data_IF_440676870858
#
_entry.id   IF_440676870858
#
_cell.length_a   1.000
_cell.length_b   1.000
_cell.length_c   1.000
_cell.angle_alpha   90.00
_cell.angle_beta   90.00
_cell.angle_gamma   90.00
#
_symmetry.space_group_name_H-M   'P 1'
#
loop_
_entity.id
_entity.type
_entity.pdbx_description
1 polymer ?
#
# COMPACT_ATOMS: atom_id res chain seq x y z
N UNK A 1 25.26 49.41 -55.91
CA UNK A 1 24.71 49.28 -54.85
C UNK A 1 23.99 48.27 -54.18
N UNK A 2 24.40 47.04 -54.15
CA UNK A 2 23.19 46.28 -53.43
C UNK A 2 23.15 45.89 -52.07
N UNK A 3 21.13 46.23 -51.75
CA UNK A 3 20.71 46.20 -50.40
C UNK A 3 20.51 44.82 -50.50
N UNK A 4 21.18 44.35 -49.44
CA UNK A 4 20.86 42.99 -48.40
C UNK A 4 19.62 43.24 -47.58
N UNK A 5 18.58 42.58 -47.87
CA UNK A 5 17.64 42.70 -46.75
C UNK A 5 17.83 41.19 -45.67
N UNK A 6 18.17 41.47 -44.57
CA UNK A 6 18.31 40.75 -43.38
C UNK A 6 16.88 40.27 -42.82
N UNK A 7 16.14 38.78 -43.71
CA UNK A 7 14.85 38.54 -43.12
C UNK A 7 15.59 38.46 -41.71
N UNK A 8 14.13 38.53 -40.35
CA UNK A 8 14.24 38.21 -39.19
C UNK A 8 13.80 37.19 -38.99
N UNK A 9 14.16 35.89 -38.63
CA UNK A 9 13.00 34.80 -38.40
C UNK A 9 12.91 35.34 -36.91
N UNK A 10 12.07 35.39 -36.48
CA UNK A 10 11.38 34.94 -35.16
C UNK A 10 11.22 34.18 -35.03
N UNK A 11 11.88 32.80 -33.91
CA UNK A 11 11.61 32.02 -33.44
C UNK A 11 10.11 32.06 -32.08
N UNK A 12 9.14 31.76 -32.32
CA UNK A 12 8.34 31.30 -31.55
C UNK A 12 8.22 30.41 -30.88
N UNK A 13 9.15 30.41 -29.59
CA UNK A 13 9.16 29.52 -28.91
C UNK A 13 7.68 29.34 -27.80
N UNK A 14 6.65 28.28 -28.37
CA UNK A 14 6.35 27.63 -27.27
C UNK A 14 5.89 27.74 -25.54
N UNK A 15 5.53 28.93 -25.22
CA UNK A 15 4.90 29.20 -24.10
C UNK A 15 4.58 27.43 -23.56
N UNK A 16 4.94 27.05 -22.18
CA UNK A 16 4.59 25.53 -21.40
C UNK A 16 2.90 25.70 -21.58
N UNK A 17 2.29 24.86 -21.84
CA UNK A 17 1.14 24.88 -21.50
C UNK A 17 0.96 24.88 -19.54
N UNK A 18 0.44 25.96 -19.16
CA UNK A 18 0.13 25.39 -18.10
C UNK A 18 -1.26 24.75 -18.02
N UNK A 19 -1.11 23.19 -17.49
CA UNK A 19 -2.37 22.75 -17.57
C UNK A 19 -3.42 23.51 -16.75
N UNK A 20 -5.00 23.20 -16.56
CA UNK A 20 -5.37 24.15 -16.10
C UNK A 20 -5.82 23.49 -15.01
N UNK A 21 -5.94 24.85 -13.57
CA UNK A 21 -5.82 24.37 -12.29
C UNK A 21 -7.39 23.21 -12.39
N UNK A 22 -6.91 22.44 -11.70
CA UNK A 22 -8.09 20.98 -11.08
C UNK A 22 -8.98 21.60 -10.34
N UNK A 23 -10.38 21.70 -10.79
CA UNK A 23 -11.72 22.08 -10.62
C UNK A 23 -12.45 21.70 -8.98
N UNK A 24 -11.77 20.95 -8.77
CA UNK A 24 -12.16 19.95 -7.25
C UNK A 24 -10.67 20.20 -6.66
N UNK A 25 -9.76 20.87 -6.75
CA UNK A 25 -8.42 21.09 -5.83
C UNK A 25 -9.13 21.96 -4.44
N UNK A 26 -9.75 23.14 -4.64
CA UNK A 26 -10.52 23.91 -3.49
C UNK A 26 -11.04 23.03 -2.88
N UNK A 27 -12.32 22.06 -3.02
CA UNK A 27 -13.12 20.88 -2.40
C UNK A 27 -12.71 20.30 -1.71
N UNK A 28 -11.38 19.61 -2.40
CA UNK A 28 -10.56 18.48 -1.73
C UNK A 28 -9.96 19.48 -0.51
N UNK A 29 -9.16 19.87 -0.83
CA UNK A 29 -8.74 20.66 0.27
C UNK A 29 -9.61 21.23 1.55
N UNK A 30 -10.81 21.49 0.97
CA UNK A 30 -11.58 21.55 2.49
C UNK A 30 -12.30 20.17 3.25
N UNK A 31 -12.33 19.21 2.51
CA UNK A 31 -12.37 17.76 2.42
C UNK A 31 -11.21 17.40 4.03
N UNK A 32 -10.14 17.53 3.06
CA UNK A 32 -8.78 16.83 3.61
C UNK A 32 -8.30 17.72 5.21
N UNK A 33 -9.14 19.05 5.54
CA UNK A 33 -8.65 19.80 6.23
C UNK A 33 -9.65 19.33 7.44
N UNK A 34 -10.78 19.05 6.74
CA UNK A 34 -11.29 18.21 8.33
C UNK A 34 -11.66 16.53 8.52
N UNK A 35 -11.18 16.35 7.07
CA UNK A 35 -11.33 14.27 7.32
C UNK A 35 -9.71 13.83 7.29
N UNK A 36 -8.90 13.21 7.89
CA UNK A 36 -7.28 12.86 7.83
C UNK A 36 -7.41 12.13 6.39
N UNK A 37 -6.86 12.47 5.63
CA UNK A 37 -6.47 11.28 4.49
C UNK A 37 -5.62 9.86 5.17
N UNK A 38 -5.98 8.98 5.09
CA UNK A 38 -5.18 7.81 6.10
C UNK A 38 -4.73 7.02 5.29
N UNK A 39 -3.70 6.43 4.78
CA UNK A 39 -3.41 5.16 3.81
C UNK A 39 -2.79 4.50 4.67
N UNK A 40 -3.24 3.04 4.25
CA UNK A 40 -3.41 2.18 4.85
C UNK A 40 -1.99 1.29 4.88
N UNK A 41 -1.18 1.86 3.89
CA UNK A 41 -0.13 0.97 3.60
C UNK A 41 1.16 1.83 2.86
N UNK A 42 2.55 1.87 3.53
CA UNK A 42 3.67 2.63 2.79
C UNK A 42 5.09 1.77 3.06
N UNK A 43 5.98 1.67 2.48
CA UNK A 43 6.94 0.83 2.78
C UNK A 43 8.29 1.19 3.15
N UNK A 44 8.04 2.94 3.09
CA UNK A 44 9.15 3.64 3.23
C UNK A 44 10.00 3.55 4.66
N UNK A 45 10.01 2.61 5.61
CA UNK A 45 10.36 2.19 6.68
C UNK A 45 11.66 1.17 5.73
N UNK A 46 11.08 0.52 4.83
CA UNK A 46 11.82 -0.64 4.45
C UNK A 46 12.90 -0.30 3.33
N UNK A 47 12.02 0.65 2.56
CA UNK A 47 12.92 1.74 1.17
C UNK A 47 14.05 2.33 1.66
N UNK A 48 14.29 2.49 2.77
CA UNK A 48 14.82 3.34 3.45
C UNK A 48 16.19 2.93 4.21
N UNK A 49 15.43 1.62 5.10
CA UNK A 49 16.43 0.36 5.17
C UNK A 49 17.51 -0.16 3.97
N UNK A 50 16.85 -0.53 3.11
CA UNK A 50 17.43 -1.07 1.52
C UNK A 50 18.44 0.29 1.11
N UNK A 51 17.89 1.33 0.67
CA UNK A 51 18.31 2.05 -0.26
C UNK A 51 19.31 2.95 0.34
N UNK A 52 19.01 3.53 1.63
CA UNK A 52 19.72 4.79 2.60
C UNK A 52 20.72 3.73 3.25
N UNK A 53 20.54 2.33 3.69
CA UNK A 53 21.51 1.99 4.49
C UNK A 53 21.64 2.43 5.96
N UNK A 54 22.90 2.70 6.21
CA UNK A 54 22.97 3.36 7.66
C UNK A 54 22.77 4.86 7.67
N UNK A 55 22.68 5.29 6.21
CA UNK A 55 22.93 6.85 6.24
C UNK A 55 21.36 7.20 6.82
N UNK A 56 20.14 6.03 6.78
CA UNK A 56 18.59 6.22 6.74
C UNK A 56 18.64 7.22 8.64
N UNK A 57 19.56 7.17 8.87
CA UNK A 57 19.50 7.28 10.44
C UNK A 57 19.86 9.06 10.70
N UNK A 58 20.83 9.59 9.32
CA UNK A 58 21.25 10.93 9.60
C UNK A 58 20.61 11.53 7.72
N UNK A 59 20.14 10.91 7.18
CA UNK A 59 19.99 11.85 6.25
C UNK A 59 19.07 12.64 6.56
N UNK A 60 18.33 13.63 5.81
CA UNK A 60 17.20 14.38 5.76
C UNK A 60 16.28 13.69 4.83
N UNK A 61 14.98 13.69 5.46
CA UNK A 61 13.76 13.12 4.98
C UNK A 61 13.02 14.43 4.96
N UNK A 62 12.87 15.38 4.90
CA UNK A 62 12.08 16.11 4.27
C UNK A 62 11.72 16.29 2.77
N UNK A 63 12.99 15.99 2.23
CA UNK A 63 13.10 16.05 0.60
C UNK A 63 13.89 14.70 0.16
N UNK A 64 13.27 13.83 -0.57
CA UNK A 64 14.15 13.00 -1.08
C UNK A 64 14.09 13.26 -3.03
N UNK A 65 14.80 12.61 -3.70
CA UNK A 65 14.80 12.03 -4.72
C UNK A 65 13.21 11.47 -5.19
N UNK A 66 12.34 11.89 -6.28
CA UNK A 66 11.20 11.13 -6.43
C UNK A 66 11.48 10.02 -7.29
N UNK A 67 12.73 9.85 -8.07
CA UNK A 67 13.28 9.09 -9.05
C UNK A 67 13.42 7.52 -7.89
N UNK A 68 13.89 7.74 -6.51
CA UNK A 68 14.21 6.65 -5.92
C UNK A 68 13.17 6.23 -5.00
N UNK A 69 12.07 7.39 -4.48
CA UNK A 69 11.57 7.18 -3.19
C UNK A 69 10.04 7.94 -3.54
N UNK A 70 8.90 7.16 -2.83
CA UNK A 70 8.02 7.67 -3.69
C UNK A 70 7.52 8.47 -2.58
N UNK A 71 7.75 8.45 -1.46
CA UNK A 71 7.55 9.20 -0.07
C UNK A 71 8.76 10.12 0.43
N UNK A 72 8.34 11.50 0.82
CA UNK A 72 9.19 12.05 1.75
C UNK A 72 8.13 13.34 2.38
N UNK A 73 8.26 14.05 3.55
CA UNK A 73 7.46 15.03 4.31
C UNK A 73 7.15 15.84 3.76
N UNK A 74 7.62 16.75 2.90
CA UNK A 74 6.75 17.46 2.39
C UNK A 74 6.36 16.85 1.07
N UNK A 75 6.21 16.42 0.64
CA UNK A 75 5.50 15.36 -0.48
C UNK A 75 3.93 14.70 0.22
N UNK A 76 4.44 13.71 1.54
CA UNK A 76 2.92 13.95 2.24
C UNK A 76 2.32 15.16 2.44
N UNK A 77 3.04 15.86 3.31
CA UNK A 77 2.09 17.32 3.27
C UNK A 77 1.48 17.75 2.34
N UNK A 78 2.14 17.51 0.91
CA UNK A 78 1.54 18.53 -0.17
C UNK A 78 0.09 17.75 -0.95
N UNK A 79 0.48 15.88 -0.37
CA UNK A 79 -0.65 14.99 -0.93
C UNK A 79 -1.58 15.16 0.15
N UNK A 80 -2.22 15.95 1.38
CA UNK A 80 -2.96 16.00 2.42
C UNK A 80 -2.64 15.01 3.24
N UNK A 81 -1.87 14.00 3.32
CA UNK A 81 -1.69 13.03 4.35
C UNK A 81 -1.96 13.15 5.63
N UNK A 82 -2.80 12.98 6.57
CA UNK A 82 -3.27 12.97 7.98
C UNK A 82 -3.09 11.68 8.78
N UNK A 83 -3.20 10.87 8.25
CA UNK A 83 -2.45 9.18 8.81
C UNK A 83 -2.29 8.56 7.93
N UNK A 84 -1.09 7.48 8.27
CA UNK A 84 0.01 6.87 7.69
C UNK A 84 0.03 5.36 8.59
N UNK A 85 -0.27 4.38 8.29
CA UNK A 85 -0.01 3.09 8.47
C UNK A 85 1.76 2.93 7.65
N UNK A 86 2.62 3.00 8.43
CA UNK A 86 4.14 2.43 7.86
C UNK A 86 3.75 0.87 8.31
N UNK A 87 4.42 0.85 7.12
CA UNK A 87 4.77 -0.83 6.74
C UNK A 87 6.03 -1.27 7.56
N UNK A 88 6.05 -2.04 8.25
CA UNK A 88 7.47 -3.01 9.06
C UNK A 88 7.27 -4.72 8.24
N UNK A 89 7.57 -4.30 6.82
CA UNK A 89 8.06 -5.98 6.27
C UNK A 89 9.25 -6.25 6.62
N UNK A 90 9.36 -7.72 6.35
CA UNK A 90 10.48 -8.49 6.43
C UNK A 90 10.99 -9.39 5.69
N UNK A 91 11.68 -9.67 4.94
CA UNK A 91 11.66 -11.00 3.55
C UNK A 91 11.38 -12.50 4.54
N UNK A 92 9.55 -13.02 3.99
CA UNK A 92 9.50 -14.96 4.46
C UNK A 92 10.44 -15.47 4.19
N UNK A 93 11.52 -15.06 3.41
CA UNK A 93 12.58 -16.21 3.37
C UNK A 93 13.39 -15.92 4.06
N UNK A 94 13.55 -15.24 4.99
CA UNK A 94 14.64 -15.24 6.50
C UNK A 94 14.35 -16.11 7.13
N UNK A 95 15.51 -16.81 8.46
CA UNK A 95 14.71 -17.78 9.26
C UNK A 95 14.15 -16.71 10.40
N UNK A 96 13.12 -17.06 10.56
CA UNK A 96 12.15 -16.53 11.71
C UNK A 96 12.42 -15.67 13.04
N UNK A 97 13.48 -15.98 13.55
CA UNK A 97 14.24 -15.33 14.49
C UNK A 97 14.95 -13.77 13.90
N UNK A 98 15.11 -13.93 12.44
CA UNK A 98 15.97 -13.29 11.65
C UNK A 98 14.98 -12.20 11.76
N UNK A 99 13.65 -12.50 11.35
CA UNK A 99 12.40 -11.58 10.87
C UNK A 99 11.60 -10.87 12.59
N UNK A 100 12.12 -11.90 13.28
CA UNK A 100 11.71 -10.69 14.80
C UNK A 100 12.47 -9.26 14.97
N UNK A 101 13.90 -9.82 14.93
CA UNK A 101 14.78 -8.99 14.76
C UNK A 101 14.64 -7.69 13.84
N UNK A 102 14.80 -8.21 12.62
CA UNK A 102 14.49 -7.43 11.79
C UNK A 102 13.10 -6.15 11.74
N UNK A 103 11.92 -7.09 12.06
CA UNK A 103 10.67 -6.41 12.89
C UNK A 103 11.44 -5.51 13.36
N UNK A 104 12.15 -5.73 15.01
CA UNK A 104 12.12 -4.42 15.96
C UNK A 104 13.03 -3.67 15.17
N UNK A 105 14.36 -3.61 14.60
CA UNK A 105 14.74 -2.87 13.71
C UNK A 105 14.11 -1.71 12.80
N UNK A 106 13.23 -1.80 12.17
CA UNK A 106 12.31 -1.23 11.08
C UNK A 106 11.10 -0.23 12.21
N UNK A 107 10.77 -1.13 13.53
CA UNK A 107 9.83 -0.20 14.70
C UNK A 107 10.34 0.80 15.18
N UNK A 108 11.85 0.27 15.47
CA UNK A 108 12.78 1.54 15.85
C UNK A 108 13.37 2.38 15.03
N UNK A 109 13.16 2.35 13.29
CA UNK A 109 13.08 3.53 12.32
C UNK A 109 12.32 4.29 12.55
N UNK A 110 10.72 3.32 12.62
CA UNK A 110 9.39 4.75 12.80
C UNK A 110 9.71 5.15 14.25
N UNK A 111 9.65 5.04 15.27
CA UNK A 111 9.99 5.71 16.45
C UNK A 111 10.79 6.68 15.88
N UNK A 112 12.10 6.96 15.32
CA UNK A 112 12.89 7.87 15.23
C UNK A 112 12.51 8.57 14.24
N UNK A 113 11.27 7.87 12.86
CA UNK A 113 11.36 9.57 12.27
C UNK A 113 9.89 10.16 13.12
N UNK A 114 9.28 10.02 13.82
CA UNK A 114 8.80 10.48 14.50
C UNK A 114 9.16 11.57 16.08
N UNK A 115 10.08 11.08 16.59
CA UNK A 115 11.52 11.91 16.96
C UNK A 115 12.50 12.73 16.44
N UNK A 116 12.56 12.51 15.38
CA UNK A 116 13.21 13.21 14.02
C UNK A 116 12.57 14.47 14.06
N UNK A 117 10.87 14.32 13.37
CA UNK A 117 10.48 15.12 13.00
C UNK A 117 9.22 15.36 14.01
N UNK A 118 9.30 15.82 15.19
CA UNK A 118 8.16 16.01 15.74
C UNK A 118 6.69 17.15 15.49
N UNK A 119 7.43 18.11 14.59
CA UNK A 119 6.52 18.92 13.97
C UNK A 119 5.40 18.51 12.98
N UNK A 120 5.86 17.42 12.49
CA UNK A 120 5.25 16.63 11.05
C UNK A 120 4.79 15.33 11.40
N UNK A 121 5.23 14.28 12.72
CA UNK A 121 5.08 13.13 12.67
C UNK A 121 4.36 12.72 14.19
N UNK A 122 3.61 12.01 14.34
CA UNK A 122 3.26 12.05 15.68
C UNK A 122 2.86 10.44 15.87
N UNK A 123 3.38 9.67 16.64
CA UNK A 123 3.23 8.36 16.96
C UNK A 123 1.31 8.47 17.86
N UNK A 124 0.69 7.46 16.96
CA UNK A 124 -0.54 7.26 17.40
C UNK A 124 -0.63 5.77 17.62
N UNK A 125 -1.98 5.57 19.12
CA UNK A 125 -2.45 4.03 18.87
C UNK A 125 -3.95 3.99 18.52
N UNK A 126 -4.73 5.22 18.37
CA UNK A 126 -5.75 5.35 18.45
C UNK A 126 -6.94 5.98 17.26
N UNK A 127 -7.47 5.78 16.58
CA UNK A 127 -8.65 6.39 16.15
C UNK A 127 -8.73 8.17 17.06
N UNK A 128 -8.97 7.85 18.06
CA UNK A 128 -9.01 9.67 18.79
C UNK A 128 -8.05 10.39 18.88
N UNK A 129 -6.51 9.88 18.61
CA UNK A 129 -5.22 10.37 19.05
C UNK A 129 -4.92 10.81 17.31
N UNK A 130 -5.27 9.78 16.55
CA UNK A 130 -4.87 10.36 15.29
C UNK A 130 -5.70 11.39 14.72
N UNK A 131 -7.41 11.83 14.90
CA UNK A 131 -7.69 13.05 15.33
C UNK A 131 -7.17 14.08 15.23
N UNK A 132 -6.75 13.59 16.85
CA UNK A 132 -6.26 15.02 17.50
C UNK A 132 -4.99 15.24 17.04
N UNK A 133 -4.00 14.20 16.21
CA UNK A 133 -2.84 14.66 15.32
C UNK A 133 -3.02 15.59 14.53
N UNK A 134 -4.17 15.11 13.79
CA UNK A 134 -4.64 15.73 12.35
C UNK A 134 -5.00 17.07 12.67
N UNK A 135 -5.55 17.18 13.33
CA UNK A 135 -6.30 18.69 13.81
C UNK A 135 -4.65 19.71 14.42
N UNK A 136 -3.81 19.09 14.64
CA UNK A 136 -2.83 19.71 15.47
C UNK A 136 -1.60 19.70 13.60
N UNK A 137 -2.31 19.91 12.82
CA UNK A 137 -1.45 19.72 11.32
C UNK A 137 -0.64 18.53 11.56
N UNK A 138 -0.61 17.59 12.35
CA UNK A 138 0.51 16.47 12.20
C UNK A 138 0.27 15.05 11.10
N UNK A 139 1.21 14.43 11.25
CA UNK A 139 0.31 13.38 10.36
C UNK A 139 0.32 12.28 11.66
N UNK A 140 -0.61 11.62 12.19
CA UNK A 140 -1.18 10.44 12.70
C UNK A 140 -0.48 9.54 12.74
N UNK A 141 1.06 8.74 12.71
CA UNK A 141 1.64 7.30 12.54
C UNK A 141 1.37 6.23 12.91
N UNK A 142 0.98 5.27 12.34
CA UNK A 142 1.07 4.21 13.32
C UNK A 142 2.12 3.03 12.45
N UNK A 143 1.94 1.68 13.09
CA UNK A 143 2.68 0.89 12.66
C UNK A 143 2.03 -0.36 12.03
N UNK A 144 2.18 -0.69 11.25
CA UNK A 144 1.53 -1.84 10.45
C UNK A 144 2.66 -3.15 10.66
N UNK A 145 2.52 -4.11 10.90
CA UNK A 145 3.58 -5.33 10.68
C UNK A 145 3.35 -5.88 9.63
N UNK A 146 3.67 -6.06 8.62
CA UNK A 146 3.64 -7.07 7.73
C UNK A 146 4.18 -8.37 7.00
N UNK A 147 3.45 -9.45 7.62
CA UNK A 147 3.73 -10.73 7.55
C UNK A 147 3.62 -11.74 8.80
N UNK A 148 3.10 -12.85 9.09
CA UNK A 148 2.63 -13.16 10.05
C UNK A 148 4.10 -13.96 10.80
N UNK A 149 4.80 -14.46 9.80
CA UNK A 149 5.71 -14.96 9.86
C UNK A 149 6.77 -14.23 11.01
N UNK A 150 6.81 -12.86 11.39
CA UNK A 150 7.62 -11.79 12.28
C UNK A 150 7.08 -12.27 13.48
N UNK A 151 5.99 -13.06 13.68
CA UNK A 151 5.65 -13.21 15.39
C UNK A 151 6.43 -14.33 15.72
N UNK A 152 7.20 -15.34 14.69
CA UNK A 152 7.79 -16.39 15.02
C UNK A 152 7.10 -17.71 15.97
N UNK A 153 5.35 -17.49 15.66
CA UNK A 153 4.37 -18.74 16.56
C UNK A 153 4.55 -18.20 17.75
N UNK A 154 5.06 -17.11 17.80
CA UNK A 154 4.43 -16.40 19.46
C UNK A 154 3.99 -15.68 19.84
N UNK A 155 2.73 -15.71 20.44
CA UNK A 155 1.79 -14.71 20.74
C UNK A 155 2.32 -14.00 22.00
N UNK A 156 3.60 -13.95 22.36
CA UNK A 156 4.20 -13.22 23.38
C UNK A 156 4.49 -11.73 22.37
N UNK A 157 5.65 -12.23 21.14
CA UNK A 157 6.33 -11.28 20.50
C UNK A 157 5.05 -10.29 19.79
N UNK A 158 3.95 -11.42 19.46
CA UNK A 158 2.70 -10.26 18.94
C UNK A 158 2.45 -9.46 20.55
N UNK A 159 2.17 -9.49 21.57
CA UNK A 159 1.94 -8.66 22.16
C UNK A 159 3.17 -7.26 22.42
N UNK A 160 4.43 -7.88 22.31
CA UNK A 160 5.25 -6.88 22.43
C UNK A 160 5.38 -5.68 21.42
N UNK A 161 5.28 -5.90 20.25
CA UNK A 161 4.84 -5.64 19.03
C UNK A 161 3.93 -4.38 19.28
N UNK A 162 2.40 -4.74 19.97
CA UNK A 162 1.73 -3.62 20.68
C UNK A 162 1.75 -3.15 21.46
N UNK A 163 2.77 -3.39 22.42
CA UNK A 163 3.45 -2.20 23.38
C UNK A 163 4.37 -1.17 22.36
N UNK A 164 5.25 -1.82 21.48
CA UNK A 164 6.06 -0.70 20.68
C UNK A 164 5.04 -0.33 19.73
N UNK A 165 4.06 -0.57 19.95
CA UNK A 165 2.99 0.76 18.50
C UNK A 165 2.51 -0.09 17.72
N UNK A 166 2.56 -1.19 17.35
CA UNK A 166 1.98 -2.11 16.34
C UNK A 166 0.43 -1.86 16.48
N UNK A 167 -0.19 -1.49 15.05
CA UNK A 167 -1.61 -1.42 15.04
C UNK A 167 -2.19 -2.38 14.35
N UNK A 168 -1.62 -2.99 13.30
CA UNK A 168 -2.03 -4.11 12.53
C UNK A 168 -1.12 -5.43 12.69
N UNK A 169 -1.51 -6.17 12.39
CA UNK A 169 -0.77 -7.68 11.68
C UNK A 169 -1.28 -8.19 10.66
N UNK A 170 -0.52 -8.28 9.45
CA UNK A 170 -1.19 -8.97 8.26
C UNK A 170 -0.87 -10.51 8.29
N UNK A 171 -1.58 -11.46 8.36
CA UNK A 171 -1.40 -12.78 9.02
C UNK A 171 -0.50 -13.32 7.84
N UNK A 172 -0.13 -13.09 6.59
CA UNK A 172 0.98 -13.55 5.74
C UNK A 172 1.40 -12.77 4.95
N UNK A 173 2.58 -12.75 4.58
CA UNK A 173 3.04 -12.37 3.13
C UNK A 173 3.27 -12.56 1.71
N UNK A 174 4.17 -13.55 1.23
CA UNK A 174 3.94 -13.82 -0.43
C UNK A 174 4.16 -15.31 -0.01
N UNK A 175 4.57 -15.75 1.29
CA UNK A 175 4.57 -17.27 1.63
C UNK A 175 3.59 -17.70 2.63
N UNK A 176 3.28 -19.00 2.50
CA UNK A 176 2.04 -19.68 3.19
C UNK A 176 3.08 -19.95 4.66
N UNK A 177 2.64 -20.01 5.90
CA UNK A 177 3.76 -20.13 6.89
C UNK A 177 2.57 -21.25 7.64
N UNK A 178 3.45 -21.44 8.60
CA UNK A 178 3.40 -22.54 9.80
C UNK A 178 1.23 -22.68 10.30
N UNK A 179 0.82 -21.41 9.93
CA UNK A 179 -0.59 -21.38 10.63
C UNK A 179 -1.50 -20.57 9.93
N UNK A 180 -1.18 -20.35 8.58
CA UNK A 180 -1.64 -19.31 7.50
C UNK A 180 -1.56 -19.34 6.77
N UNK A 181 -2.26 -19.70 5.49
CA UNK A 181 -2.06 -19.77 3.61
C UNK A 181 -2.20 -18.21 2.99
N UNK A 182 -1.05 -18.14 2.30
CA UNK A 182 -0.90 -17.17 1.58
C UNK A 182 -1.74 -16.96 0.34
N UNK A 183 -1.53 -16.03 -0.42
CA UNK A 183 -2.53 -15.69 -1.73
C UNK A 183 -1.60 -15.85 -2.74
N UNK A 184 -0.23 -16.33 -2.52
CA UNK A 184 0.65 -16.35 -3.84
C UNK A 184 1.82 -17.37 -3.49
N UNK A 185 1.09 -18.40 -2.33
CA UNK A 185 2.07 -20.13 -1.96
C UNK A 185 1.08 -20.80 -2.33
N UNK A 186 1.95 -21.70 -2.24
CA UNK A 186 1.13 -22.78 -2.31
C UNK A 186 0.02 -23.41 -0.80
N UNK A 187 -1.05 -23.62 -0.69
CA UNK A 187 -2.19 -23.92 0.28
C UNK A 187 -1.61 -25.10 1.00
N UNK A 188 -1.50 -24.81 2.53
CA UNK A 188 -0.79 -26.47 3.36
C UNK A 188 -1.85 -26.16 4.48
N UNK A 189 -2.89 -25.53 4.58
CA UNK A 189 -3.74 -25.37 5.99
C UNK A 189 -5.17 -25.29 5.22
N UNK A 190 -5.34 -25.24 4.02
CA UNK A 190 -6.73 -24.68 4.01
C UNK A 190 -7.66 -23.52 4.31
N UNK A 191 -6.74 -22.69 5.07
CA UNK A 191 -6.73 -20.89 5.30
C UNK A 191 -5.92 -21.34 6.98
N UNK A 192 -6.70 -20.94 8.11
CA UNK A 192 -6.21 -20.91 9.47
C UNK A 192 -5.74 -22.31 10.06
N UNK A 193 -4.96 -22.67 10.53
CA UNK A 193 -4.85 -23.71 11.64
C UNK A 193 -5.42 -23.29 13.37
N UNK A 194 -5.66 -24.18 14.34
CA UNK A 194 -6.13 -23.58 15.34
C UNK A 194 -4.82 -22.65 15.99
N UNK A 195 -3.79 -22.44 15.97
CA UNK A 195 -3.15 -21.24 16.20
C UNK A 195 -3.05 -20.09 15.61
N UNK A 196 -3.55 -20.16 14.07
CA UNK A 196 -3.49 -18.75 13.59
C UNK A 196 -5.25 -18.19 13.62
N UNK A 197 -5.77 -19.41 14.59
CA UNK A 197 -7.18 -19.03 15.35
C UNK A 197 -6.74 -17.81 16.43
N UNK A 198 -5.85 -18.04 17.07
CA UNK A 198 -5.86 -17.86 18.41
C UNK A 198 -5.22 -16.33 18.43
N UNK A 199 -3.98 -16.49 17.02
CA UNK A 199 -3.63 -15.43 16.47
C UNK A 199 -4.43 -14.06 16.36
N UNK A 200 -5.97 -14.47 15.56
CA UNK A 200 -7.00 -13.22 15.37
C UNK A 200 -7.67 -13.30 16.77
N UNK A 201 -8.11 -14.23 17.59
CA UNK A 201 -8.54 -13.92 18.90
C UNK A 201 -7.57 -12.77 19.54
N UNK A 202 -6.60 -13.15 19.50
CA UNK A 202 -5.23 -12.24 20.53
C UNK A 202 -5.42 -10.76 19.55
N UNK A 203 -5.20 -10.53 18.37
CA UNK A 203 -5.20 -9.07 17.83
C UNK A 203 -6.53 -8.82 18.30
N UNK A 204 -7.56 -8.95 18.25
CA UNK A 204 -8.93 -8.91 18.98
C UNK A 204 -9.15 -7.95 20.17
N UNK A 205 -8.40 -9.08 21.00
CA UNK A 205 -7.92 -8.79 22.56
C UNK A 205 -6.95 -7.28 22.65
N UNK A 206 -5.82 -7.22 21.80
CA UNK A 206 -5.36 -6.55 22.07
C UNK A 206 -5.59 -4.95 21.11
N UNK A 207 -7.11 -4.93 21.01
CA UNK A 207 -7.16 -3.79 20.14
C UNK A 207 -6.47 -3.76 18.71
N UNK A 208 -5.83 -4.84 18.07
CA UNK A 208 -5.26 -4.93 16.57
C UNK A 208 -6.25 -5.10 15.86
N UNK A 209 -5.97 -4.05 14.65
CA UNK A 209 -6.68 -4.54 13.27
C UNK A 209 -5.70 -6.02 12.73
N UNK A 210 -7.00 -7.02 12.28
CA UNK A 210 -6.33 -8.10 11.31
C UNK A 210 -6.84 -7.37 10.07
N UNK A 211 -5.19 -7.74 9.69
CA UNK A 211 -5.21 -7.59 7.79
C UNK A 211 -5.11 -8.99 7.22
N UNK A 212 -6.04 -8.92 5.97
CA UNK A 212 -6.32 -9.64 5.57
C UNK A 212 -5.50 -9.85 3.86
N UNK A 213 -4.65 -8.56 3.72
CA UNK A 213 -3.93 -8.32 2.43
C UNK A 213 -3.07 -9.68 2.74
N UNK A 214 -2.93 -10.21 1.50
CA UNK A 214 -1.75 -11.09 0.98
C UNK A 214 -2.25 -12.32 1.44
N UNK A 215 -3.15 -12.74 2.34
CA UNK A 215 -4.04 -14.12 2.38
C UNK A 215 -4.40 -15.06 1.67
N UNK A 216 -4.62 -15.80 1.39
CA UNK A 216 -5.30 -16.81 0.81
C UNK A 216 -7.00 -16.54 1.31
N UNK A 217 -8.11 -16.64 0.34
CA UNK A 217 -9.06 -16.77 0.04
C UNK A 217 -9.93 -17.30 0.91
N UNK A 218 -9.31 -18.72 1.30
CA UNK A 218 -9.35 -19.46 2.32
C UNK A 218 -9.55 -18.68 4.02
N UNK A 219 -8.30 -18.11 3.93
CA UNK A 219 -7.98 -17.77 5.17
C UNK A 219 -8.40 -16.10 5.60
N UNK A 220 -8.85 -15.59 4.38
CA UNK A 220 -9.74 -14.24 4.16
C UNK A 220 -11.21 -15.19 5.19
N UNK A 221 -11.88 -15.67 4.30
CA UNK A 221 -12.90 -16.62 4.99
C UNK A 221 -12.69 -16.73 6.25
N UNK A 222 -11.97 -17.58 6.57
CA UNK A 222 -11.92 -18.30 8.00
C UNK A 222 -11.62 -16.99 9.32
N UNK A 223 -10.73 -16.07 8.65
CA UNK A 223 -10.18 -14.82 9.91
C UNK A 223 -12.05 -14.28 9.58
N UNK A 224 -12.80 -14.15 8.46
CA UNK A 224 -14.12 -13.28 8.50
C UNK A 224 -14.92 -13.89 9.50
N UNK A 225 -14.96 -14.80 9.50
CA UNK A 225 -16.01 -16.29 10.63
C UNK A 225 -15.72 -16.02 11.74
N UNK A 226 -14.73 -15.63 12.53
CA UNK A 226 -14.33 -16.06 13.41
C UNK A 226 -13.68 -14.80 14.21
N UNK A 227 -13.69 -13.59 13.74
CA UNK A 227 -13.11 -12.21 14.47
C UNK A 227 -14.42 -11.58 14.69
N UNK A 228 -14.24 -11.10 15.84
CA UNK A 228 -15.53 -9.87 16.63
C UNK A 228 -15.30 -8.53 16.20
N UNK A 229 -14.14 -8.28 15.78
CA UNK A 229 -13.66 -6.61 15.52
C UNK A 229 -13.60 -6.47 13.60
N UNK A 230 -14.13 -5.25 12.98
CA UNK A 230 -14.17 -5.11 11.63
C UNK A 230 -12.39 -5.62 11.61
N UNK A 231 -12.38 -5.91 10.20
CA UNK A 231 -11.07 -6.36 9.21
C UNK A 231 -10.52 -5.17 8.61
N UNK A 232 -9.25 -5.25 8.33
CA UNK A 232 -8.84 -4.32 7.09
C UNK A 232 -8.15 -5.44 5.81
N UNK A 233 -8.30 -4.63 4.90
CA UNK A 233 -7.14 -5.04 4.09
C UNK A 233 -6.32 -3.75 3.74
N UNK A 234 -5.26 -4.05 4.32
CA UNK A 234 -4.40 -2.77 4.08
C UNK A 234 -4.23 -2.32 2.88
N UNK A 235 -4.29 -3.34 1.60
CA UNK A 235 -3.50 -2.55 0.48
C UNK A 235 -3.91 -3.76 -0.69
N UNK A 236 -5.34 -3.84 -0.82
CA UNK A 236 -6.39 -5.09 -1.84
C UNK A 236 -6.77 -4.32 -2.64
N UNK A 237 -7.03 -4.74 -3.65
CA UNK A 237 -7.80 -4.65 -5.30
C UNK A 237 -9.14 -5.11 -5.14
N UNK A 238 -10.02 -5.38 -6.32
CA UNK A 238 -10.80 -5.74 -6.68
C UNK A 238 -10.47 -6.91 -7.90
N UNK A 239 -10.97 -8.41 -7.40
CA UNK A 239 -10.49 -9.90 -8.09
C UNK A 239 -11.05 -9.53 -9.31
N UNK A 240 -12.42 -9.23 -9.67
CA UNK A 240 -13.09 -9.11 -10.96
C UNK A 240 -12.50 -8.26 -11.87
N UNK A 241 -11.81 -7.43 -11.62
CA UNK A 241 -11.05 -6.46 -12.55
C UNK A 241 -9.94 -6.34 -12.63
N UNK A 242 -8.64 -7.56 -11.71
CA UNK A 242 -7.71 -7.95 -12.06
C UNK A 242 -7.06 -9.33 -11.83
N UNK A 243 -7.84 -10.25 -12.61
CA UNK A 243 -7.78 -12.23 -12.13
C UNK A 243 -6.20 -12.33 -11.04
N UNK A 244 -5.86 -11.70 -10.32
CA UNK A 244 -4.70 -12.37 -9.16
C UNK A 244 -5.72 -12.48 -7.58
N UNK A 245 -4.87 -14.02 -7.48
CA UNK A 245 -5.39 -14.39 -6.02
C UNK A 245 -4.77 -13.21 -4.38
N UNK A 246 -4.07 -12.01 -4.77
CA UNK A 246 -3.97 -10.93 -4.15
C UNK A 246 -5.06 -10.04 -4.22
N UNK A 247 -5.77 -10.42 -5.16
CA UNK A 247 -6.93 -9.35 -5.17
C UNK A 247 -8.62 -9.41 -4.04
N UNK A 248 -9.03 -9.12 -3.78
CA UNK A 248 -10.41 -9.51 -3.51
C UNK A 248 -11.42 -10.07 -4.07
N UNK A 249 -12.32 -11.28 -3.71
CA UNK A 249 -12.95 -11.64 -4.49
C UNK A 249 -14.51 -11.22 -4.42
N UNK A 250 -15.73 -10.78 -5.06
CA UNK A 250 -16.66 -10.52 -4.76
C UNK A 250 -17.12 -11.52 -3.26
N UNK A 251 -17.41 -12.49 -3.60
CA UNK A 251 -17.33 -13.05 -2.03
C UNK A 251 -17.26 -12.85 -1.01
N UNK A 252 -15.88 -12.53 -0.61
CA UNK A 252 -15.37 -11.48 0.54
C UNK A 252 -15.73 -10.16 0.62
N UNK A 253 -15.69 -9.46 -0.16
CA UNK A 253 -16.20 -8.02 -0.49
C UNK A 253 -17.50 -8.38 0.03
N UNK A 254 -18.47 -8.91 -0.08
CA UNK A 254 -20.03 -9.12 0.52
C UNK A 254 -19.52 -9.29 2.07
N UNK A 255 -18.71 -10.83 2.30
CA UNK A 255 -18.32 -10.60 3.99
C UNK A 255 -17.29 -9.37 4.76
N UNK A 256 -16.73 -8.94 3.90
CA UNK A 256 -16.29 -7.54 4.45
C UNK A 256 -17.49 -6.41 5.25
N UNK A 257 -18.42 -6.18 4.09
CA UNK A 257 -19.57 -5.67 4.24
C UNK A 257 -19.90 -6.01 5.46
N UNK A 258 -20.31 -7.26 5.54
CA UNK A 258 -21.37 -8.06 6.78
C UNK A 258 -20.76 -7.70 7.61
N UNK A 259 -19.04 -7.96 7.99
CA UNK A 259 -18.03 -7.98 8.73
C UNK A 259 -18.03 -6.51 10.10
N UNK A 260 -18.06 -5.42 8.63
CA UNK A 260 -18.19 -4.26 8.50
C UNK A 260 -16.89 -3.56 8.46
N UNK A 261 -16.13 -4.40 8.01
CA UNK A 261 -14.84 -3.95 7.77
C UNK A 261 -14.08 -2.91 6.64
N UNK A 262 -13.22 -3.16 6.02
CA UNK A 262 -12.48 -2.04 5.08
C UNK A 262 -11.69 -2.36 4.33
N UNK A 263 -11.88 -2.52 2.63
CA UNK A 263 -10.76 -2.71 1.81
C UNK A 263 -10.05 -1.36 1.54
N UNK A 264 -8.87 -1.39 1.32
CA UNK A 264 -7.72 -0.09 1.49
C UNK A 264 -7.29 -0.64 -0.62
N UNK A 265 -6.96 0.13 -1.25
CA UNK A 265 -6.94 0.32 -2.41
C UNK A 265 -5.51 0.04 -2.49
N UNK A 266 -4.87 -0.20 -3.32
CA UNK A 266 -3.55 -0.84 -3.66
C UNK A 266 -3.12 -0.14 -5.16
N UNK A 267 -2.11 0.83 -5.04
CA UNK A 267 -1.76 0.78 -6.53
C UNK A 267 -0.71 0.40 -7.43
N UNK A 268 0.02 -0.78 -6.62
CA UNK A 268 0.88 -1.49 -7.49
C UNK A 268 0.14 -2.03 -8.85
N UNK A 269 0.37 -1.76 -10.25
CA UNK A 269 0.12 -1.98 -11.76
C UNK A 269 -0.12 -3.14 -12.06
N UNK A 270 0.60 -4.15 -11.73
CA UNK A 270 -0.25 -5.51 -11.54
C UNK A 270 -0.87 -5.87 -10.87
N UNK A 271 -1.74 -5.65 -10.03
CA UNK A 271 -2.67 -5.51 -8.97
C UNK A 271 -4.03 -4.95 -9.66
N UNK A 272 -3.92 -3.66 -10.36
CA UNK A 272 -4.60 -2.99 -10.92
C UNK A 272 -5.23 -2.92 -12.25
N UNK A 273 -4.19 -3.59 -13.09
CA UNK A 273 -4.49 -3.97 -14.47
C UNK A 273 -3.89 -5.09 -15.18
N UNK A 274 -5.04 -5.78 -15.46
CA UNK A 274 -5.07 -7.47 -15.76
C UNK A 274 -3.59 -7.35 -17.08
N UNK A 275 -4.24 -6.41 -18.06
CA UNK A 275 -3.05 -6.40 -19.10
C UNK A 275 -1.92 -6.11 -18.57
N UNK A 276 -1.36 -5.12 -17.36
CA UNK A 276 -0.34 -5.04 -17.29
C UNK A 276 0.51 -6.72 -16.23
N UNK A 277 -0.78 -7.03 -15.42
CA UNK A 277 -0.52 -8.32 -15.27
C UNK A 277 -0.05 -9.31 -15.72
N UNK A 278 -0.42 -9.44 -16.93
CA UNK A 278 -0.33 -10.93 -17.88
C UNK A 278 0.83 -10.57 -18.44
N UNK A 279 1.22 -9.09 -18.93
CA UNK A 279 2.30 -8.72 -19.46
C UNK A 279 3.69 -9.02 -18.49
N UNK A 280 3.79 -8.90 -17.18
CA UNK A 280 4.65 -8.98 -16.20
C UNK A 280 5.02 -10.77 -16.61
N UNK A 281 3.77 -11.52 -16.69
CA UNK A 281 3.87 -12.99 -16.19
C UNK A 281 4.87 -13.33 -17.62
N UNK A 282 4.20 -12.64 -18.46
CA UNK A 282 5.30 -12.77 -19.93
C UNK A 282 6.69 -12.98 -19.83
N UNK A 283 6.69 -11.72 -19.51
CA UNK A 283 8.29 -11.39 -19.36
C UNK A 283 9.01 -11.76 -18.19
N UNK A 284 8.47 -12.29 -17.30
CA UNK A 284 8.97 -13.37 -16.28
C UNK A 284 9.30 -14.55 -16.75
N UNK A 285 8.07 -14.96 -17.94
CA UNK A 285 8.82 -16.56 -18.86
C UNK A 285 10.08 -16.24 -19.78
N UNK A 286 9.23 -14.64 -20.49
CA UNK A 286 11.19 -14.40 -21.06
C UNK A 286 12.59 -14.60 -20.37
N UNK A 287 12.33 -13.89 -19.18
CA UNK A 287 13.82 -14.16 -17.98
C UNK A 287 13.83 -15.52 -17.70
N UNK A 288 13.10 -16.11 -17.48
CA UNK A 288 13.13 -17.44 -17.18
C UNK A 288 13.61 -18.30 -18.64
N UNK A 289 13.02 -18.20 -19.83
CA UNK A 289 14.20 -18.98 -20.91
C UNK A 289 15.22 -18.59 -21.28
N UNK A 290 15.28 -17.16 -21.14
CA UNK A 290 17.34 -16.53 -21.47
C UNK A 290 17.94 -17.24 -20.41
N UNK A 291 17.20 -16.92 -19.07
CA UNK A 291 18.43 -17.08 -17.68
C UNK A 291 17.97 -18.56 -16.97
N UNK A 292 17.28 -19.53 -17.37
CA UNK A 292 16.85 -20.61 -16.40
C UNK A 292 18.51 -21.40 -16.09
N UNK A 293 18.77 -21.51 -14.25
CA UNK A 293 19.57 -22.00 -13.91
C UNK A 293 19.36 -23.52 -13.93
N UNK A 294 20.08 -24.84 -13.65
CA UNK A 294 21.41 -24.31 -13.55
C UNK A 294 22.03 -23.87 -15.58
N UNK A 295 21.09 -25.07 -16.19
CA UNK A 295 21.46 -24.81 -17.72
C UNK A 295 20.07 -25.28 -18.61
N UNK A 296 19.25 -24.70 -18.29
CA UNK A 296 17.62 -24.82 -19.16
C UNK A 296 17.58 -22.99 -20.08
N UNK A 297 18.47 -22.19 -19.24
CA UNK A 297 18.55 -20.66 -20.36
C UNK A 297 19.07 -20.95 -21.78
N UNK A 298 18.63 -20.43 -22.74
CA UNK A 298 19.17 -20.01 -24.25
C UNK A 298 20.71 -19.02 -24.37
N UNK A 299 21.20 -18.41 -22.95
CA UNK A 299 21.89 -17.41 -22.73
C UNK A 299 23.01 -18.02 -21.77
N UNK A 300 23.14 -19.23 -21.81
CA UNK A 300 24.16 -20.20 -20.69
C UNK A 300 25.35 -19.33 -21.29
N UNK A 301 25.92 -18.82 -19.48
CA UNK A 301 26.79 -18.45 -19.32
C UNK A 301 27.05 -17.18 -20.02
N UNK A 302 25.97 -16.30 -20.40
CA UNK A 302 25.70 -15.01 -21.55
C UNK A 302 24.41 -14.31 -21.16
N UNK A 303 25.15 -13.32 -19.43
CA UNK A 303 24.23 -12.26 -19.55
C UNK A 303 23.79 -11.34 -19.97
N UNK A 304 24.57 -11.01 -20.99
CA UNK A 304 24.94 -9.53 -22.17
C UNK A 304 23.96 -9.90 -22.66
N UNK A 305 24.17 -11.73 -23.52
CA UNK A 305 23.01 -11.63 -24.52
C UNK A 305 21.95 -11.86 -23.72
N UNK A 306 21.14 -13.08 -22.72
CA UNK A 306 19.78 -12.90 -21.99
C UNK A 306 19.59 -11.19 -22.17
N UNK A 307 19.98 -10.36 -21.48
CA UNK A 307 19.87 -8.80 -21.22
C UNK A 307 19.18 -8.50 -22.67
N UNK A 308 20.10 -8.66 -23.43
CA UNK A 308 19.43 -8.10 -25.04
C UNK A 308 18.60 -9.10 -25.40
N UNK A 309 18.28 -10.12 -25.02
CA UNK A 309 16.82 -10.69 -26.11
C UNK A 309 15.43 -10.72 -24.92
N UNK A 310 15.72 -9.86 -23.51
CA UNK A 310 15.21 -9.11 -22.82
C UNK A 310 14.63 -8.55 -23.34
N UNK A 311 15.73 -6.79 -23.24
CA UNK A 311 15.22 -5.48 -24.52
C UNK A 311 14.66 -5.48 -25.16
N UNK A 312 15.11 -6.50 -26.57
CA UNK A 312 14.14 -6.48 -27.82
C UNK A 312 12.92 -7.64 -27.39
N UNK A 313 12.51 -8.04 -26.80
CA UNK A 313 11.53 -8.77 -26.35
C UNK A 313 10.50 -7.55 -25.56
N UNK A 314 11.32 -6.81 -24.75
CA UNK A 314 10.25 -5.63 -24.11
C UNK A 314 9.54 -4.66 -25.17
N UNK A 315 10.61 -4.33 -26.08
CA UNK A 315 10.55 -3.50 -27.41
C UNK A 315 9.43 -4.22 -28.59
N UNK A 316 9.48 -4.98 -28.31
CA UNK A 316 8.35 -5.55 -29.46
C UNK A 316 7.10 -5.68 -28.84
N UNK A 317 7.20 -6.02 -27.23
CA UNK A 317 5.78 -5.71 -26.49
C UNK A 317 6.03 -4.92 -25.35
N UNK A 318 5.86 -3.72 -25.65
CA UNK A 318 5.54 -2.87 -24.74
C UNK A 318 4.57 -2.43 -23.85
N UNK A 319 5.41 -2.52 -22.66
CA UNK A 319 4.68 -2.45 -20.95
C UNK A 319 3.15 -1.88 -21.01
N UNK A 320 2.32 -2.22 -20.89
CA UNK A 320 0.59 -1.65 -20.81
C UNK A 320 0.72 -0.38 -19.67
N UNK A 321 0.27 0.59 -20.21
CA UNK A 321 0.06 1.94 -19.30
C UNK A 321 -1.18 1.42 -18.11
N UNK A 322 -0.60 1.78 -17.06
CA UNK A 322 -1.98 1.93 -15.82
C UNK A 322 -2.09 2.77 -15.40
N UNK A 323 -3.88 3.12 -15.18
CA UNK A 323 -3.97 4.65 -15.31
C UNK A 323 -4.38 4.97 -13.54
N UNK A 324 -4.99 6.00 -13.70
CA UNK A 324 -5.69 6.67 -12.27
C UNK A 324 -6.84 6.29 -12.58
N UNK A 325 -7.52 5.98 -13.51
CA UNK A 325 -9.10 5.70 -13.89
C UNK A 325 -9.28 4.42 -13.60
N UNK A 326 -7.77 3.60 -13.87
CA UNK A 326 -8.43 2.41 -13.28
C UNK A 326 -8.17 1.78 -11.61
N UNK A 327 -7.24 2.96 -11.48
CA UNK A 327 -7.42 2.62 -9.53
C UNK A 327 -8.92 3.23 -9.44
N UNK A 328 -9.44 4.12 -9.27
CA UNK A 328 -10.90 4.39 -9.25
C UNK A 328 -11.73 3.44 -9.78
N UNK A 329 -11.59 2.40 -11.05
CA UNK A 329 -12.92 1.60 -11.28
C UNK A 329 -13.02 0.60 -10.18
N UNK A 330 -11.44 0.04 -9.90
CA UNK A 330 -11.03 -0.60 -8.42
C UNK A 330 -11.86 -0.03 -7.27
N UNK A 331 -11.75 1.13 -7.13
CA UNK A 331 -12.77 1.56 -6.15
C UNK A 331 -14.34 1.89 -6.22
N UNK A 332 -14.35 1.94 -7.29
CA UNK A 332 -16.27 2.25 -7.81
C UNK A 332 -16.24 0.65 -7.63
N UNK A 333 -15.61 -0.34 -7.90
CA UNK A 333 -16.23 -1.88 -8.20
C UNK A 333 -16.66 -2.65 -6.56
N UNK A 334 -15.71 -2.59 -5.40
CA UNK A 334 -16.01 -2.07 -4.38
C UNK A 334 -16.85 -1.69 -3.67
N UNK A 335 -17.07 -0.33 -4.13
CA UNK A 335 -18.20 0.85 -3.83
C UNK A 335 -19.66 -0.32 -3.79
N UNK A 336 -19.53 -0.49 -4.98
CA UNK A 336 -20.55 -1.37 -5.93
C UNK A 336 -21.05 -2.62 -5.21
N UNK A 337 -20.46 -3.48 -4.67
CA UNK A 337 -20.54 -5.24 -4.09
C UNK A 337 -20.41 -4.78 -2.50
N UNK A 338 -20.06 -3.79 -1.93
CA UNK A 338 -19.73 -4.13 -0.92
C UNK A 338 -20.64 -2.43 -0.05
N UNK A 339 -20.32 -1.40 -0.93
CA UNK A 339 -20.59 -0.09 -0.40
C UNK A 339 -20.04 0.92 0.37
N UNK A 340 -19.90 1.71 -0.15
CA UNK A 340 -19.03 3.08 0.61
C UNK A 340 -18.77 2.88 1.85
N UNK A 341 -19.24 2.40 2.52
CA UNK A 341 -18.64 2.58 3.89
C UNK A 341 -17.15 1.54 3.85
N UNK A 342 -17.03 0.69 3.02
CA UNK A 342 -16.44 -0.40 2.86
C UNK A 342 -14.68 -0.18 2.04
N UNK A 343 -14.57 1.11 1.75
CA UNK A 343 -12.99 1.25 0.87
C UNK A 343 -12.49 2.13 1.69
N UNK A 344 -11.48 2.28 1.10
CA UNK A 344 -10.23 3.23 1.59
C UNK A 344 -9.07 3.04 0.55
N UNK A 345 -7.89 3.89 1.05
CA UNK A 345 -6.45 3.77 0.59
C UNK A 345 -5.17 3.32 1.41
N UNK A 346 -4.81 2.53 0.39
CA UNK A 346 -3.62 1.31 0.79
C UNK A 346 -2.67 1.64 -0.20
N UNK A 347 -1.55 2.69 -0.39
CA UNK A 347 -1.39 2.95 -2.00
C UNK A 347 -0.02 1.87 -2.48
N UNK A 348 0.58 1.28 -0.83
CA UNK A 348 1.66 0.37 -1.27
C UNK A 348 3.05 1.72 -1.67
N UNK A 349 2.99 2.82 -1.82
CA UNK A 349 4.01 3.33 -1.93
C UNK A 349 5.24 2.93 -1.18
N UNK A 350 6.61 3.11 -2.39
CA UNK A 350 8.09 2.62 -1.83
C UNK A 350 7.70 0.98 -1.82
N UNK A 351 7.10 0.42 -1.41
CA UNK A 351 6.91 -1.34 -1.94
C UNK A 351 7.01 -1.99 -3.28
N UNK A 352 6.47 -1.10 -4.49
CA UNK A 352 6.24 -1.04 -5.45
C UNK A 352 6.84 -0.84 -6.65
N UNK A 353 7.38 -1.39 -7.41
CA UNK A 353 8.59 -0.95 -8.78
C UNK A 353 7.33 -0.16 -9.75
N UNK A 354 6.37 -0.63 -10.09
CA UNK A 354 5.26 0.31 -11.24
C UNK A 354 4.08 1.12 -10.75
N UNK A 355 3.90 2.07 -10.56
CA UNK A 355 2.54 2.75 -10.43
C UNK A 355 1.84 3.17 -11.88
N UNK A 356 0.48 3.66 -11.29
CA UNK A 356 -0.62 4.10 -12.60
C UNK A 356 -0.13 5.52 -12.62
N UNK A 357 0.14 5.75 -14.00
CA UNK A 357 0.19 7.09 -14.51
C UNK A 357 -0.86 8.06 -13.87
N UNK A 358 0.10 9.16 -13.38
CA UNK A 358 -0.83 10.10 -12.53
C UNK A 358 -1.00 9.84 -10.63
N UNK A 359 -0.24 8.26 -10.23
CA UNK A 359 -0.24 8.46 -8.81
C UNK A 359 1.48 7.69 -8.76
N UNK A 360 2.18 8.82 -8.93
CA UNK A 360 3.90 8.69 -8.46
C UNK A 360 4.35 8.80 -7.26
N UNK A 361 3.72 9.36 -6.47
CA UNK A 361 4.18 9.75 -5.12
C UNK A 361 2.87 10.05 -4.33
N UNK A 362 3.40 10.00 -2.95
CA UNK A 362 2.51 10.56 -2.06
C UNK A 362 1.61 12.25 -1.96
N UNK A 363 2.24 12.76 -2.95
CA UNK A 363 1.63 13.85 -2.94
C UNK A 363 0.13 13.96 -4.11
N UNK A 364 0.19 13.01 -4.97
CA UNK A 364 -0.75 12.75 -5.79
C UNK A 364 -2.20 11.96 -5.58
N UNK A 365 -2.22 11.56 -4.40
CA UNK A 365 -3.36 11.32 -3.68
C UNK A 365 -4.40 12.50 -4.06
N UNK A 366 -4.35 13.64 -4.40
CA UNK A 366 -5.77 14.30 -4.24
C UNK A 366 -6.38 14.22 -5.56
N UNK A 367 -5.50 14.06 -6.90
CA UNK A 367 -5.78 13.58 -8.26
C UNK A 367 -6.70 12.80 -8.23
N UNK A 368 -6.09 11.65 -7.11
CA UNK A 368 -7.09 10.12 -7.25
C UNK A 368 -8.72 10.69 -6.51
N UNK A 369 -8.38 11.63 -5.89
CA UNK A 369 -10.02 12.17 -5.42
C UNK A 369 -10.83 13.29 -6.15
N UNK A 370 -9.21 13.82 -7.02
CA UNK A 370 -10.52 14.41 -8.46
C UNK A 370 -11.06 13.99 -9.70
N UNK A 371 -10.26 13.07 -9.84
CA UNK A 371 -10.89 11.30 -10.65
C UNK A 371 -12.25 11.32 -10.01
N UNK A 372 -12.61 10.79 -8.90
CA UNK A 372 -13.48 9.91 -8.06
C UNK A 372 -14.70 11.46 -7.80
N UNK A 373 -14.47 12.70 -7.87
CA UNK A 373 -15.65 13.46 -8.01
C UNK A 373 -15.76 14.21 -9.01
N UNK A 374 -14.68 13.72 -10.54
CA UNK A 374 -15.51 13.82 -11.95
C UNK A 374 -16.08 12.89 -12.15
N UNK A 375 -16.30 11.55 -11.36
CA UNK A 375 -16.80 10.26 -11.93
C UNK A 375 -18.61 10.54 -11.02
N UNK A 376 -18.61 11.79 -10.17
CA UNK A 376 -19.67 12.01 -9.51
C UNK A 376 -19.93 11.90 -7.76
N UNK A 377 -18.69 11.36 -7.51
CA UNK A 377 -18.83 11.29 -5.59
C UNK A 377 -18.83 12.20 -5.11
N UNK A 378 -20.04 12.09 -4.11
CA UNK A 378 -19.96 13.44 -3.10
C UNK A 378 -19.11 13.60 -1.89
N UNK A 379 -19.05 14.79 -1.16
CA UNK A 379 -17.71 15.43 -0.31
C UNK A 379 -18.14 14.09 0.94
N UNK A 380 -19.11 13.70 1.24
CA UNK A 380 -19.17 12.55 2.29
C UNK A 380 -18.45 11.36 1.81
N UNK A 381 -18.51 10.60 0.11
CA UNK A 381 -18.22 9.57 0.02
C UNK A 381 -16.68 10.11 -0.12
N UNK A 382 -15.88 11.09 -0.40
CA UNK A 382 -14.67 11.11 -0.46
C UNK A 382 -14.25 11.02 0.79
N UNK A 383 -14.79 11.59 1.73
CA UNK A 383 -14.69 11.86 3.35
C UNK A 383 -14.38 10.61 3.60
N UNK A 384 -15.50 9.50 3.83
CA UNK A 384 -15.37 8.00 4.37
C UNK A 384 -13.93 7.01 3.47
N UNK A 385 -14.07 7.63 1.86
CA UNK A 385 -12.70 6.59 1.10
C UNK A 385 -11.50 7.78 2.02
N UNK A 386 -11.44 8.34 2.37
CA UNK A 386 -10.11 9.22 2.76
C UNK A 386 -9.58 8.74 3.87
N UNK A 387 -10.64 8.44 4.94
CA UNK A 387 -10.22 8.25 6.32
C UNK A 387 -10.95 8.05 7.25
N UNK A 388 -12.84 8.22 7.19
CA UNK A 388 -13.62 7.87 8.36
C UNK A 388 -14.22 6.44 8.36
N UNK A 389 -13.71 5.33 7.16
CA UNK A 389 -13.81 4.30 7.14
C UNK A 389 -13.25 3.74 7.93
N UNK A 390 -11.45 4.29 7.93
CA UNK A 390 -10.53 3.77 8.94
C UNK A 390 -10.67 3.81 10.41
N UNK A 391 -11.30 5.13 10.54
CA UNK A 391 -11.37 5.08 11.42
C UNK A 391 -12.47 5.05 12.32
N UNK A 392 -13.75 4.55 11.73
CA UNK A 392 -14.90 3.98 12.24
C UNK A 392 -14.23 2.26 12.36
N UNK A 393 -13.49 1.52 11.78
CA UNK A 393 -12.90 0.47 12.21
C UNK A 393 -11.90 0.06 13.34
N UNK A 394 -11.11 1.60 13.23
CA UNK A 394 -10.26 1.16 14.61
C UNK A 394 -10.96 1.67 15.79
N UNK A 395 -11.99 2.70 15.63
CA UNK A 395 -12.93 2.54 16.61
C UNK A 395 -13.42 1.21 17.28
N UNK A 396 -13.95 0.72 16.27
CA UNK A 396 -14.52 -0.54 16.41
C UNK A 396 -13.73 -1.74 17.06
N UNK A 397 -12.47 -1.55 16.70
CA UNK A 397 -11.61 -2.71 17.16
C UNK A 397 -11.02 -2.24 18.44
N UNK A 398 -11.06 -1.22 19.38
CA UNK A 398 -10.64 -0.52 20.26
C UNK A 398 -11.59 -0.86 21.04
N UNK A 399 -13.32 -0.90 20.96
CA UNK A 399 -14.23 -0.91 21.51
C UNK A 399 -14.26 -2.50 22.03
N UNK A 400 -14.03 -3.75 21.09
CA UNK A 400 -14.16 -5.05 21.01
C UNK A 400 -13.45 -5.35 22.41
N UNK A 401 -11.75 -4.51 22.69
CA UNK A 401 -10.35 -4.89 23.23
C UNK A 401 -10.89 -4.47 24.88
N UNK A 402 -11.98 -3.41 24.43
CA UNK A 402 -12.41 -2.79 26.00
C UNK A 402 -13.22 -3.74 26.76
N UNK A 403 -13.83 -4.53 26.01
CA UNK A 403 -15.57 -5.43 26.49
C UNK A 403 -14.82 -6.38 27.06
N UNK A 404 -13.94 -6.55 28.20
CA UNK A 404 -13.56 -7.69 28.70
C UNK A 404 -13.99 -8.04 29.86
#
# INVERSE_FOLDING_TARGET
MTFLRLAALLLLVPLPLHAAPDPHAARIARILKATPLIDGHNDWPEALAEKAKDARWTMDLARLDPATYHTDLDRLRAGGVGGQFWSVWVSAGLPQVQQVKDTLDQIGMVHSLAARYPRHITLVRTAAELRAAHRAGRIGSLIGVEGGGQIDGSLAVLRAYRQLGAAYLTLTHSRTIAWADSATDNPQHDGLTPFGQDVVRELNRLGMLVDLSHVSEATMLDALRMTKAPVIFSHSNARALCDTPRNVSDTVLKAVAANGGVVMVNFAAQYVSEARRIWGADRSAEITRNNAPPFGGLHIGDPKGAAQALADWEKAHPEPVTTIAQVADHIDHIVKVAGVDHVGIGSDFDGVGALPQGLGGVETYPALLSELMQRGWSDGDIAKLAGENVLRVMTAAEKVASEK
#
